data_IF_760834706683
#
_entry.id   IF_760834706683
#
_cell.length_a   1.000
_cell.length_b   1.000
_cell.length_c   1.000
_cell.angle_alpha   90.00
_cell.angle_beta   90.00
_cell.angle_gamma   90.00
#
_symmetry.space_group_name_H-M   'P 1'
#
loop_
_entity.id
_entity.type
_entity.pdbx_description
1 polymer ?
#
# COMPACT_ATOMS: atom_id res chain seq x y z
N UNK A 1 9.05 -22.95 -1.51
CA UNK A 1 9.98 -21.49 -1.15
C UNK A 1 8.79 -20.43 -1.69
N UNK A 2 8.51 -19.09 -1.13
CA UNK A 2 7.65 -18.18 -1.31
C UNK A 2 7.66 -17.92 -2.83
N UNK A 3 6.26 -17.81 -3.31
CA UNK A 3 6.29 -17.98 -5.10
C UNK A 3 6.25 -16.86 -5.34
N UNK A 4 7.11 -15.94 -5.99
CA UNK A 4 6.93 -15.14 -6.67
C UNK A 4 6.38 -14.68 -7.54
N UNK A 5 5.84 -13.79 -8.18
CA UNK A 5 4.72 -13.37 -9.06
C UNK A 5 5.96 -12.83 -10.74
N UNK A 6 5.80 -13.59 -11.24
CA UNK A 6 6.18 -13.53 -12.84
C UNK A 6 5.75 -11.73 -13.39
N UNK A 7 4.93 -10.93 -12.83
CA UNK A 7 5.09 -9.51 -12.54
C UNK A 7 6.15 -9.20 -11.18
N UNK A 8 7.31 -8.60 -11.58
CA UNK A 8 7.86 -8.15 -10.02
C UNK A 8 7.63 -7.23 -10.20
N UNK A 9 8.77 -6.75 -8.59
CA UNK A 9 8.79 -5.40 -8.21
C UNK A 9 9.40 -3.94 -9.05
N UNK A 10 10.19 -4.41 -10.14
CA UNK A 10 10.99 -3.92 -11.50
C UNK A 10 9.88 -3.43 -12.27
N UNK A 11 8.88 -3.88 -12.09
CA UNK A 11 7.43 -3.25 -12.96
C UNK A 11 7.01 -1.77 -12.04
N UNK A 12 7.43 -1.74 -10.99
CA UNK A 12 6.88 -0.55 -9.77
C UNK A 12 8.24 0.48 -9.71
N UNK A 13 9.06 0.43 -10.25
CA UNK A 13 10.60 0.96 -10.82
C UNK A 13 11.57 0.89 -9.45
N UNK A 14 10.63 -0.21 -8.57
CA UNK A 14 12.18 -0.98 -7.29
C UNK A 14 12.79 -1.40 -7.57
N UNK A 15 14.16 -1.38 -7.37
CA UNK A 15 16.04 -1.54 -7.78
C UNK A 15 16.53 -2.03 -6.70
N UNK A 16 17.33 -3.04 -6.55
CA UNK A 16 18.53 -2.70 -5.94
C UNK A 16 17.60 -2.74 -4.37
N UNK A 17 17.11 -3.82 -4.34
CA UNK A 17 16.74 -3.69 -2.64
C UNK A 17 17.17 -4.92 -1.57
N UNK A 18 17.18 -4.94 -0.20
CA UNK A 18 17.58 -5.94 0.09
C UNK A 18 16.96 -6.84 -0.41
N UNK A 19 16.74 -8.32 1.02
CA UNK A 19 15.68 -9.05 0.78
C UNK A 19 14.12 -8.70 0.26
N UNK A 20 13.83 -9.28 -0.58
CA UNK A 20 12.40 -9.29 -1.05
C UNK A 20 11.18 -10.55 -0.77
N UNK A 21 10.56 -10.17 0.63
CA UNK A 21 9.85 -11.91 0.80
C UNK A 21 8.26 -11.72 0.52
N UNK A 22 8.29 -12.82 -0.40
CA UNK A 22 6.81 -12.51 -1.48
C UNK A 22 6.50 -13.54 -0.62
N UNK A 23 4.65 -13.06 -0.45
CA UNK A 23 3.86 -13.52 -0.05
C UNK A 23 3.24 -14.64 0.96
N UNK A 24 4.32 -14.55 1.94
CA UNK A 24 4.68 -14.54 3.37
C UNK A 24 3.44 -15.38 3.79
N UNK A 25 3.56 -16.43 5.26
CA UNK A 25 2.55 -16.76 5.60
C UNK A 25 2.19 -16.34 6.98
N UNK A 26 1.12 -16.43 7.80
CA UNK A 26 1.38 -15.83 9.03
C UNK A 26 2.56 -16.26 10.33
N UNK A 27 2.78 -17.78 10.54
CA UNK A 27 3.94 -18.27 11.28
C UNK A 27 5.29 -17.06 10.72
N UNK A 28 5.73 -17.37 9.40
CA UNK A 28 6.79 -16.28 8.80
C UNK A 28 6.54 -15.14 9.08
N UNK A 29 5.55 -14.58 8.67
CA UNK A 29 5.38 -13.03 9.46
C UNK A 29 5.72 -12.92 10.72
N UNK A 30 5.06 -13.99 11.63
CA UNK A 30 5.21 -13.59 13.76
C UNK A 30 6.43 -13.77 13.39
N UNK A 31 7.57 -14.54 13.06
CA UNK A 31 8.96 -14.82 13.42
C UNK A 31 9.22 -13.59 12.85
N UNK A 32 9.19 -12.70 11.34
CA UNK A 32 10.24 -11.54 10.95
C UNK A 32 9.60 -10.55 12.04
N UNK A 33 7.87 -10.39 12.47
CA UNK A 33 7.61 -9.31 13.56
C UNK A 33 9.10 -9.07 14.30
N UNK A 34 8.79 -10.27 15.38
CA UNK A 34 9.74 -10.73 16.40
C UNK A 34 11.28 -10.27 16.39
N UNK A 35 11.78 -11.13 15.01
CA UNK A 35 13.08 -10.70 14.84
C UNK A 35 13.67 -9.54 14.34
N UNK A 36 12.32 -8.81 13.96
CA UNK A 36 12.68 -7.09 13.66
C UNK A 36 12.36 -6.10 14.54
N UNK A 37 11.61 -6.62 16.14
CA UNK A 37 11.21 -5.57 16.65
C UNK A 37 10.12 -4.81 16.57
N UNK A 38 9.27 -5.49 15.45
CA UNK A 38 8.31 -4.28 14.74
C UNK A 38 7.34 -4.89 16.35
N UNK A 39 6.82 -5.59 16.77
CA UNK A 39 6.12 -5.91 17.87
C UNK A 39 6.26 -7.29 18.77
N UNK A 40 5.31 -7.95 19.37
CA UNK A 40 5.32 -9.01 20.29
C UNK A 40 4.25 -9.80 20.31
N UNK A 41 4.23 -11.08 20.73
CA UNK A 41 3.78 -12.00 20.68
C UNK A 41 3.29 -11.54 22.42
N UNK A 42 1.79 -11.61 22.41
CA UNK A 42 1.18 -11.53 24.00
C UNK A 42 0.51 -12.34 24.10
N UNK A 43 -0.35 -12.41 25.85
CA UNK A 43 -0.91 -13.77 25.98
C UNK A 43 -2.40 -14.28 24.52
N UNK A 44 -2.43 -15.09 24.83
CA UNK A 44 -3.05 -16.02 23.55
C UNK A 44 -2.81 -16.03 22.45
N UNK A 45 -1.43 -15.50 21.91
CA UNK A 45 -1.01 -15.30 20.90
C UNK A 45 -0.90 -14.25 20.27
N UNK A 46 -1.80 -13.09 20.12
CA UNK A 46 -1.72 -12.20 18.56
C UNK A 46 -0.40 -11.41 19.06
N UNK A 47 -0.30 -10.83 17.88
CA UNK A 47 1.01 -9.65 18.17
C UNK A 47 0.46 -8.22 18.79
N UNK A 48 1.23 -7.83 19.18
CA UNK A 48 0.54 -6.38 19.62
C UNK A 48 2.12 -5.60 19.15
N UNK A 49 1.60 -4.52 18.28
CA UNK A 49 2.24 -3.46 17.64
C UNK A 49 2.21 -2.34 17.87
N UNK A 50 2.98 -1.13 17.55
CA UNK A 50 2.69 0.50 18.26
C UNK A 50 3.19 0.89 16.52
N UNK A 51 1.96 1.92 16.33
CA UNK A 51 1.94 3.01 15.75
C UNK A 51 2.24 3.90 15.03
N UNK A 52 2.89 4.28 16.49
CA UNK A 52 3.57 5.80 16.63
C UNK A 52 2.85 6.94 16.90
N UNK A 53 3.17 7.79 16.29
CA UNK A 53 2.41 9.31 16.67
C UNK A 53 1.02 9.10 15.87
N UNK A 54 0.77 8.32 14.57
CA UNK A 54 -0.64 8.23 14.35
C UNK A 54 -1.33 7.15 14.81
N UNK A 55 -2.10 7.35 15.32
CA UNK A 55 -2.74 6.23 16.50
C UNK A 55 -4.26 5.95 15.62
N UNK A 56 -4.25 7.02 14.45
CA UNK A 56 -5.51 6.82 13.97
C UNK A 56 -5.22 7.58 12.23
N UNK A 57 -7.04 8.00 11.68
CA UNK A 57 -6.49 8.59 10.28
C UNK A 57 -6.22 9.73 9.99
N UNK A 58 -5.20 10.00 9.14
CA UNK A 58 -4.85 11.03 8.83
C UNK A 58 -5.71 11.29 7.26
N UNK A 59 -6.85 12.02 7.88
CA UNK A 59 -7.49 12.21 6.63
C UNK A 59 -6.83 13.67 6.16
N UNK A 60 -6.43 14.43 6.54
CA UNK A 60 -5.90 15.95 5.92
C UNK A 60 -4.58 15.50 5.22
N UNK A 61 -3.83 14.20 5.42
CA UNK A 61 -3.28 13.80 4.37
C UNK A 61 -3.30 12.98 3.00
N UNK A 62 -4.45 12.85 3.15
CA UNK A 62 -4.69 12.27 2.26
C UNK A 62 -4.83 13.23 0.62
N UNK A 63 -4.42 12.60 -0.57
CA UNK A 63 -4.05 13.45 -1.44
C UNK A 63 -4.99 12.65 -2.60
N UNK A 64 -5.19 13.22 -3.93
CA UNK A 64 -5.76 12.48 -5.74
C UNK A 64 -4.64 13.44 -6.23
N UNK A 65 -3.93 12.43 -7.26
CA UNK A 65 -3.12 12.87 -8.23
C UNK A 65 -4.44 13.50 -9.05
N UNK A 66 -4.25 15.02 -9.47
CA UNK A 66 -4.96 15.99 -10.64
C UNK A 66 -4.33 15.21 -11.85
N UNK A 67 -4.81 14.23 -12.07
CA UNK A 67 -4.21 13.25 -13.75
C UNK A 67 -5.44 12.95 -14.99
N UNK A 68 -4.79 13.34 -15.87
CA UNK A 68 -5.94 13.30 -17.16
C UNK A 68 -7.21 12.25 -17.11
N UNK A 69 -7.04 10.48 -16.79
CA UNK A 69 -7.62 9.68 -16.94
C UNK A 69 -8.33 9.94 -15.61
N UNK A 70 -8.68 10.50 -14.73
CA UNK A 70 -9.44 10.55 -13.40
C UNK A 70 -10.17 11.79 -12.93
N UNK A 71 -9.51 13.13 -13.42
CA UNK A 71 -9.92 14.16 -13.29
C UNK A 71 -11.58 14.21 -13.48
N UNK A 72 -11.88 13.90 -14.25
CA UNK A 72 -13.44 13.92 -14.52
C UNK A 72 -14.23 13.57 -13.55
N UNK A 73 -13.75 12.14 -13.57
CA UNK A 73 -14.32 11.42 -12.77
C UNK A 73 -14.42 11.88 -11.16
N UNK A 74 -13.20 12.62 -10.80
CA UNK A 74 -12.94 12.99 -9.12
C UNK A 74 -13.98 14.10 -8.74
N UNK A 75 -15.03 13.66 -7.63
CA UNK A 75 -15.60 14.94 -6.70
C UNK A 75 -14.09 15.81 -6.23
N UNK A 76 -14.05 16.87 -6.43
CA UNK A 76 -12.75 17.13 -6.04
C UNK A 76 -13.29 18.36 -4.96
N UNK A 77 -12.50 17.79 -3.29
CA UNK A 77 -12.73 19.10 -2.06
C UNK A 77 -12.08 18.70 -1.10
N UNK A 78 -12.77 18.92 0.31
CA UNK A 78 -11.76 18.84 1.34
C UNK A 78 -11.30 17.00 1.10
N UNK A 79 -12.34 16.42 0.84
CA UNK A 79 -12.10 15.01 1.13
C UNK A 79 -11.37 14.44 0.33
N UNK A 80 -11.14 15.02 -1.17
CA UNK A 80 -10.23 14.77 -2.18
C UNK A 80 -9.53 15.98 -2.64
N UNK A 81 -8.44 15.78 -1.96
CA UNK A 81 -7.27 17.18 -2.21
C UNK A 81 -7.08 16.67 -3.58
N UNK A 82 -6.72 17.58 -4.52
CA UNK A 82 -5.62 16.81 -5.54
C UNK A 82 -4.31 17.68 -5.53
N UNK A 83 -3.70 16.57 -5.68
CA UNK A 83 -2.02 16.34 -5.94
C UNK A 83 -2.04 17.00 -7.03
N UNK A 84 -0.33 17.74 -7.41
CA UNK A 84 0.57 18.21 -8.77
C UNK A 84 1.14 16.80 -9.10
N UNK A 85 1.15 16.29 -10.37
CA UNK A 85 1.59 15.30 -11.16
C UNK A 85 2.92 14.97 -10.92
N UNK A 86 3.71 15.86 -11.33
CA UNK A 86 5.03 16.67 -11.24
C UNK A 86 5.57 16.26 -9.79
N UNK A 87 5.00 16.74 -8.92
CA UNK A 87 5.35 16.72 -7.29
C UNK A 87 5.23 15.14 -6.98
N UNK A 88 4.01 14.66 -7.40
CA UNK A 88 3.96 12.97 -7.12
C UNK A 88 4.98 12.78 -7.74
N UNK A 89 5.49 12.84 -8.98
CA UNK A 89 6.64 11.86 -9.45
C UNK A 89 7.77 12.04 -8.96
N UNK A 90 8.67 13.19 -8.32
CA UNK A 90 9.68 13.79 -7.45
C UNK A 90 9.96 12.87 -6.46
N UNK A 91 8.25 13.05 -5.59
CA UNK A 91 8.26 12.01 -4.51
C UNK A 91 8.35 10.86 -4.42
N UNK A 92 7.72 10.36 -5.50
CA UNK A 92 7.63 8.74 -5.99
C UNK A 92 9.37 8.75 -6.35
N UNK A 93 10.13 9.09 -6.84
CA UNK A 93 11.63 9.12 -7.44
C UNK A 93 12.36 9.01 -5.77
N UNK A 94 12.09 9.90 -4.92
CA UNK A 94 12.70 9.79 -3.82
C UNK A 94 12.15 8.96 -2.74
N UNK A 95 11.29 8.11 -2.75
CA UNK A 95 10.81 6.87 -2.38
C UNK A 95 11.17 5.72 -2.80
N UNK A 96 11.37 5.98 -4.44
CA UNK A 96 12.68 4.40 -5.00
C UNK A 96 13.78 4.86 -4.32
N UNK A 97 14.24 6.20 -4.65
CA UNK A 97 15.93 5.82 -3.66
C UNK A 97 15.93 5.33 -2.34
N UNK A 98 15.17 6.03 -1.71
CA UNK A 98 14.90 5.39 0.20
C UNK A 98 14.58 3.64 -0.54
N UNK A 99 14.30 3.11 -1.03
CA UNK A 99 14.09 1.67 -0.74
C UNK A 99 15.54 1.20 -0.96
N UNK A 100 16.19 1.66 -1.84
CA UNK A 100 17.43 0.80 -2.39
C UNK A 100 17.97 0.35 -0.80
N UNK A 101 18.36 -0.56 -1.04
CA UNK A 101 19.34 -1.69 0.21
C UNK A 101 17.75 -1.89 1.08
N UNK A 102 17.21 -1.64 0.64
CA UNK A 102 15.75 -1.85 1.97
C UNK A 102 14.79 -3.42 2.52
N UNK A 103 14.87 -3.67 2.55
CA UNK A 103 14.06 -5.03 2.92
C UNK A 103 12.38 -4.98 2.65
N UNK A 104 12.06 -6.00 1.57
CA UNK A 104 11.18 -5.60 1.65
C UNK A 104 9.94 -6.93 1.59
N UNK A 105 8.82 -6.53 1.84
CA UNK A 105 7.06 -7.46 2.20
C UNK A 105 6.65 -7.50 1.66
N UNK A 106 5.95 -8.88 0.55
CA UNK A 106 4.65 -8.51 -0.78
C UNK A 106 3.47 -9.08 -0.17
N UNK A 107 2.80 -8.60 -0.20
CA UNK A 107 1.34 -9.96 -0.36
C UNK A 107 0.86 -9.66 -1.87
N UNK A 108 0.49 -10.36 -2.34
CA UNK A 108 -0.48 -10.40 -3.36
C UNK A 108 -1.82 -11.15 -3.10
N UNK A 109 -3.04 -9.87 -2.74
CA UNK A 109 -4.03 -10.71 -2.76
C UNK A 109 -5.12 -9.87 -3.55
N UNK A 110 -6.56 -10.08 -3.31
CA UNK A 110 -7.47 -9.81 -3.62
C UNK A 110 -8.87 -8.59 -3.22
N UNK A 111 -9.23 -7.71 -3.27
CA UNK A 111 -9.89 -6.96 -2.75
C UNK A 111 -11.43 -7.04 -3.64
N UNK A 112 -13.06 -7.60 -2.67
CA UNK A 112 -13.78 -7.99 -3.25
C UNK A 112 -13.95 -9.65 -3.44
N UNK A 113 -15.48 -10.18 -2.57
CA UNK A 113 -15.19 -11.41 -2.73
C UNK A 113 -15.76 -12.31 -4.35
N UNK A 114 -16.29 -11.53 -4.54
CA UNK A 114 -17.01 -11.89 -6.12
C UNK A 114 -15.93 -12.32 -7.35
N UNK A 115 -15.66 -13.04 -8.20
CA UNK A 115 -14.43 -13.08 -8.64
C UNK A 115 -14.76 -12.74 -10.04
N UNK A 116 -15.99 -12.20 -10.53
CA UNK A 116 -16.25 -11.11 -11.59
C UNK A 116 -15.76 -9.65 -10.89
N UNK A 117 -15.52 -9.07 -10.25
CA UNK A 117 -15.49 -8.00 -9.39
C UNK A 117 -14.32 -7.74 -8.69
N UNK A 118 -13.87 -9.14 -7.94
CA UNK A 118 -12.05 -9.06 -7.14
C UNK A 118 -11.44 -8.13 -8.11
N UNK A 119 -10.83 -7.21 -7.36
CA UNK A 119 -9.19 -6.32 -7.80
C UNK A 119 -8.40 -7.14 -7.02
N UNK A 120 -6.91 -7.65 -8.22
CA UNK A 120 -6.06 -7.80 -7.60
C UNK A 120 -5.40 -6.59 -7.02
N UNK A 121 -5.07 -7.08 -5.58
CA UNK A 121 -4.43 -5.90 -5.68
C UNK A 121 -2.58 -6.38 -4.92
N UNK A 122 -1.66 -5.45 -4.80
CA UNK A 122 -0.36 -5.44 -4.55
C UNK A 122 -0.12 -4.91 -3.51
N UNK A 123 0.35 -5.19 -1.98
CA UNK A 123 0.48 -4.55 -1.11
C UNK A 123 2.14 -4.87 -0.93
N UNK A 124 3.32 -3.58 -0.88
CA UNK A 124 4.68 -3.85 -0.68
C UNK A 124 4.91 -2.84 0.48
N UNK A 125 5.81 -3.25 1.46
CA UNK A 125 5.65 -2.48 2.63
C UNK A 125 6.90 -3.21 2.67
N UNK A 126 7.74 -1.92 4.15
CA UNK A 126 8.98 -2.24 4.50
C UNK A 126 9.26 -3.27 6.04
N UNK A 127 7.96 -3.27 6.34
CA UNK A 127 7.95 -4.24 7.87
C UNK A 127 6.75 -5.43 7.57
N UNK A 128 7.06 -6.93 8.22
CA UNK A 128 6.15 -7.73 8.72
C UNK A 128 4.90 -7.55 8.73
N UNK A 129 4.96 -6.84 10.19
CA UNK A 129 3.61 -6.40 10.81
C UNK A 129 2.73 -5.71 9.81
N UNK A 130 2.57 -5.10 8.57
CA UNK A 130 1.84 -4.33 7.87
C UNK A 130 1.67 -5.40 6.69
N UNK A 131 2.90 -6.22 6.45
CA UNK A 131 2.36 -7.65 5.31
C UNK A 131 1.46 -8.50 5.96
N UNK A 132 1.53 -8.49 7.49
CA UNK A 132 0.31 -9.25 8.25
C UNK A 132 -0.97 -8.72 8.43
N UNK A 133 -1.05 -7.11 8.25
CA UNK A 133 -1.93 -6.72 8.30
C UNK A 133 -2.61 -6.92 6.94
N UNK A 134 -2.39 -6.90 5.64
CA UNK A 134 -2.78 -7.11 4.28
C UNK A 134 -3.44 -8.06 3.92
N UNK A 135 -2.40 -9.22 4.70
CA UNK A 135 -2.59 -10.46 4.77
C UNK A 135 -4.38 -10.97 5.03
N UNK A 136 -4.63 -10.09 6.60
CA UNK A 136 -5.58 -10.82 7.54
C UNK A 136 -6.67 -9.67 6.89
N UNK A 137 -6.73 -9.00 6.31
CA UNK A 137 -7.04 -7.83 5.52
C UNK A 137 -8.04 -7.72 4.25
N UNK A 138 -7.22 -8.54 3.33
CA UNK A 138 -7.68 -8.32 2.05
C UNK A 138 -8.05 -10.33 1.69
N UNK A 139 -8.60 -10.56 0.75
CA UNK A 139 -8.63 -11.91 0.19
C UNK A 139 -7.49 -12.90 -0.26
N UNK A 140 -6.80 -13.39 0.64
CA UNK A 140 -5.64 -14.30 0.00
C UNK A 140 -5.40 -14.48 -1.36
N UNK A 141 -4.33 -14.64 -2.03
CA UNK A 141 -4.71 -15.39 -3.40
C UNK A 141 -4.36 -16.42 -3.10
N UNK A 142 -4.82 -17.61 -4.00
CA UNK A 142 -4.47 -19.34 -3.84
C UNK A 142 -3.10 -19.51 -4.31
N UNK A 143 -2.84 -20.53 -4.03
CA UNK A 143 -1.20 -20.79 -4.71
C UNK A 143 -0.86 -20.58 -5.80
N UNK A 144 -2.20 -21.18 -6.08
CA UNK A 144 -1.94 -21.53 -7.96
C UNK A 144 -2.02 -19.85 -8.78
N UNK A 145 -2.32 -18.90 -7.88
CA UNK A 145 -3.10 -17.19 -8.50
C UNK A 145 -1.76 -16.47 -8.19
N UNK A 146 -0.40 -16.83 -7.43
CA UNK A 146 0.40 -16.38 -7.35
C UNK A 146 1.27 -16.26 -8.30
N UNK A 147 1.53 -16.72 -9.32
CA UNK A 147 2.32 -16.75 -10.27
C UNK A 147 2.20 -15.88 -11.40
N UNK A 148 0.57 -16.23 -11.52
CA UNK A 148 0.22 -15.24 -12.81
C UNK A 148 -0.49 -13.91 -12.41
N UNK A 149 -0.71 -13.83 -10.95
CA UNK A 149 -0.97 -12.74 -10.50
C UNK A 149 -0.31 -10.75 -10.79
N UNK A 150 -0.98 -10.62 -11.36
CA UNK A 150 -0.78 -8.97 -12.22
C UNK A 150 -1.55 -8.08 -11.32
N UNK A 151 -1.35 -7.25 -10.13
CA UNK A 151 -1.98 -5.95 -9.96
C UNK A 151 -2.64 -5.19 -10.43
N UNK A 152 -3.79 -5.08 -10.26
CA UNK A 152 -4.72 -4.11 -10.76
C UNK A 152 -4.23 -2.63 -10.28
N UNK A 153 -4.05 -2.63 -8.45
CA UNK A 153 -3.63 -1.64 -8.04
C UNK A 153 -2.02 -2.15 -7.07
N UNK A 154 -1.76 -1.38 -6.95
CA UNK A 154 -0.10 -1.33 -6.17
C UNK A 154 -0.26 -0.22 -4.87
N UNK A 155 -0.23 -1.07 -3.51
CA UNK A 155 -0.18 0.18 -2.66
C UNK A 155 1.41 -0.25 -1.74
N UNK A 156 1.87 1.11 -1.89
CA UNK A 156 3.46 0.74 -1.91
C UNK A 156 3.22 1.73 -0.33
N UNK A 157 3.76 1.21 0.87
CA UNK A 157 3.48 1.51 2.01
C UNK A 157 4.72 1.59 3.33
N UNK A 158 5.73 3.06 3.13
CA UNK A 158 6.55 3.03 3.40
C UNK A 158 6.57 3.71 4.64
N UNK A 159 5.97 3.61 5.71
CA UNK A 159 5.83 4.00 7.11
C UNK A 159 7.16 4.64 7.45
N UNK A 160 8.11 4.62 7.51
CA UNK A 160 9.17 5.20 8.02
C UNK A 160 10.02 6.56 7.41
N UNK A 161 9.56 6.55 5.53
CA UNK A 161 9.69 7.67 5.01
C UNK A 161 8.86 8.78 4.69
N UNK A 162 9.34 9.92 5.68
CA UNK A 162 8.81 10.95 6.06
C UNK A 162 8.98 12.14 4.28
N UNK A 163 7.48 13.20 4.25
CA UNK A 163 7.62 13.44 3.56
C UNK A 163 8.40 15.26 4.06
N UNK A 164 9.06 15.88 3.51
CA UNK A 164 9.38 17.23 3.55
C UNK A 164 8.51 18.17 3.04
N UNK A 165 7.14 18.77 3.78
CA UNK A 165 6.45 19.71 3.13
C UNK A 165 6.40 20.98 2.08
N UNK A 166 7.48 21.12 2.36
CA UNK A 166 8.33 22.49 1.93
C UNK A 166 8.42 22.11 0.05
N UNK A 167 9.19 21.18 0.29
CA UNK A 167 9.52 20.17 -0.96
C UNK A 167 8.46 19.39 -1.88
N UNK A 168 7.99 18.37 -1.26
CA UNK A 168 6.59 17.39 -1.46
C UNK A 168 4.89 18.15 -1.87
N UNK A 169 5.17 19.26 -1.29
CA UNK A 169 3.66 19.85 -1.29
C UNK A 169 2.92 19.05 -0.67
N UNK A 170 3.20 18.47 0.10
CA UNK A 170 2.75 17.67 1.44
C UNK A 170 2.24 18.80 3.09
N UNK A 171 0.95 18.59 3.38
CA UNK A 171 0.50 18.98 4.35
C UNK A 171 1.61 19.20 5.72
N UNK A 172 1.78 17.60 6.31
CA UNK A 172 2.67 17.13 7.00
C UNK A 172 4.11 16.13 6.21
N UNK A 173 4.78 15.55 6.94
CA UNK A 173 5.37 14.31 6.88
C UNK A 173 4.86 12.83 6.51
N UNK A 174 3.68 13.02 6.80
CA UNK A 174 2.56 12.04 6.78
C UNK A 174 1.81 12.35 5.24
N UNK A 175 1.53 11.34 4.34
CA UNK A 175 1.10 11.47 3.38
C UNK A 175 0.16 9.87 2.95
N UNK A 176 -0.83 10.16 1.84
CA UNK A 176 -1.90 8.76 1.36
C UNK A 176 -2.01 9.56 0.04
N UNK A 177 -1.45 9.52 -0.91
CA UNK A 177 -1.68 9.58 -2.39
C UNK A 177 -1.70 8.85 -3.56
N UNK A 178 -3.19 9.11 -3.83
CA UNK A 178 -3.38 7.66 -4.94
C UNK A 178 -3.55 8.29 -6.21
N UNK A 179 -3.02 7.82 -7.10
CA UNK A 179 -2.54 7.84 -8.57
C UNK A 179 -3.28 7.02 -9.45
N UNK A 180 -4.61 7.18 -10.04
CA UNK A 180 -5.61 6.42 -10.63
C UNK A 180 -5.41 6.13 -12.14
N UNK A 181 -4.43 7.25 -12.76
CA UNK A 181 -3.47 6.25 -14.15
C UNK A 181 -2.46 5.59 -13.97
N UNK A 182 -1.96 5.58 -12.79
CA UNK A 182 -0.76 4.89 -12.43
C UNK A 182 -1.41 3.32 -11.71
N UNK A 183 -2.69 3.34 -10.97
CA UNK A 183 -3.08 2.50 -10.49
C UNK A 183 -1.91 1.72 -9.21
N UNK A 184 -1.83 3.40 -8.41
CA UNK A 184 -0.65 2.96 -7.53
C UNK A 184 -1.08 4.02 -6.17
N UNK A 185 -0.72 3.66 -5.61
CA UNK A 185 -1.21 4.45 -4.04
C UNK A 185 0.52 4.66 -3.27
N UNK A 186 0.70 5.44 -2.53
CA UNK A 186 1.95 5.53 -1.92
C UNK A 186 1.64 6.16 -0.51
N UNK A 187 1.99 5.47 0.83
CA UNK A 187 1.97 5.88 1.78
C UNK A 187 3.35 5.66 2.69
N UNK A 188 3.56 7.40 3.09
CA UNK A 188 4.79 7.22 3.97
C UNK A 188 4.28 8.07 5.33
N UNK A 189 5.39 8.27 6.35
CA UNK A 189 4.83 9.19 7.32
C UNK A 189 4.11 8.19 8.51
N UNK A 190 3.41 7.72 7.97
CA UNK A 190 2.21 6.72 8.82
C UNK A 190 2.44 5.50 9.02
N UNK A 191 2.33 4.91 10.48
CA UNK A 191 2.25 3.62 10.85
C UNK A 191 0.90 2.87 10.91
N UNK A 192 0.15 3.71 10.28
CA UNK A 192 -1.42 3.64 10.71
C UNK A 192 -1.86 2.64 9.66
N UNK A 193 -1.64 1.11 9.78
CA UNK A 193 -2.59 0.25 8.69
C UNK A 193 -3.87 0.61 8.58
N UNK A 194 -4.64 0.98 9.13
CA UNK A 194 -5.98 2.02 8.64
C UNK A 194 -5.46 2.42 7.37
N UNK A 195 -4.94 3.01 6.82
CA UNK A 195 -4.48 3.79 5.49
C UNK A 195 -4.31 2.86 4.80
N UNK A 196 -3.65 1.49 4.32
CA UNK A 196 -3.90 0.46 3.45
C UNK A 196 -4.69 0.29 3.45
N UNK A 197 -5.98 -0.19 4.61
CA UNK A 197 -7.17 -0.60 4.16
C UNK A 197 -8.15 0.24 3.54
N UNK A 198 -8.06 2.14 3.74
CA UNK A 198 -8.75 2.87 3.44
C UNK A 198 -8.61 3.43 2.01
N UNK A 199 -7.36 3.09 1.43
CA UNK A 199 -6.56 3.55 0.06
C UNK A 199 -7.43 2.90 -0.62
N UNK A 200 -7.38 1.02 -0.25
CA UNK A 200 -7.97 0.54 -1.21
C UNK A 200 -9.48 0.08 -1.34
N UNK A 201 -9.91 0.36 0.02
CA UNK A 201 -11.73 1.44 -0.21
C UNK A 201 -12.29 1.94 -0.94
N UNK A 202 -11.50 3.38 -1.13
CA UNK A 202 -10.99 4.41 -1.57
C UNK A 202 -11.36 4.29 -3.35
N UNK A 203 -10.24 3.41 -3.62
CA UNK A 203 -10.48 2.67 -5.20
C UNK A 203 -11.43 1.99 -5.43
N UNK A 204 -11.70 1.16 -4.41
CA UNK A 204 -13.16 0.19 -4.74
C UNK A 204 -14.36 1.26 -5.26
N UNK A 205 -14.60 2.49 -4.02
CA UNK A 205 -15.50 3.22 -4.47
C UNK A 205 -15.53 4.05 -5.54
N UNK A 206 -14.56 3.77 -6.36
CA UNK A 206 -13.99 4.67 -7.56
C UNK A 206 -14.14 3.89 -8.83
N UNK A 207 -13.90 2.75 -8.63
CA UNK A 207 -14.07 1.63 -10.10
C UNK A 207 -15.26 0.80 -9.81
N UNK A 208 -15.75 0.54 -9.06
CA UNK A 208 -17.03 -0.20 -9.10
C UNK A 208 -18.17 0.21 -9.69
N UNK A 209 -18.94 1.53 -8.72
CA UNK A 209 -20.07 2.45 -9.62
C UNK A 209 -19.66 2.77 -11.35
N UNK A 210 -18.67 2.76 -11.52
CA UNK A 210 -18.38 2.66 -13.20
C UNK A 210 -19.03 1.71 -13.97
N UNK A 211 -18.65 0.18 -13.21
CA UNK A 211 -19.22 -0.80 -13.58
C UNK A 211 -20.98 -0.73 -13.16
N UNK A 212 -21.62 -0.32 -12.70
CA UNK A 212 -22.87 -0.21 -12.06
C UNK A 212 -23.13 -1.21 -10.86
N UNK A 213 -21.50 -1.34 -10.06
CA UNK A 213 -21.64 -1.88 -8.67
C UNK A 213 -21.58 -0.46 -7.39
N UNK A 214 -22.89 -0.99 -6.90
CA UNK A 214 -22.94 -0.18 -5.24
C UNK A 214 -21.86 -1.14 -4.47
N UNK A 215 -21.33 0.29 -3.82
CA UNK A 215 -19.73 -0.38 -2.93
C UNK A 215 -20.41 -0.14 -1.27
#
# INVERSE_FOLDING_TARGET
>A
MPLQSNYGIENHGITNTGDVFWNFNTPRLYEEIIKRREGAVVHLGPVIVRTGHHTARAANEKFIVKEPSSEKNIWWGKENRPFEEERFNTLYLRLMAYLQGNDLFIQDCFAGADPEYRTPVRVITETAWHSLFARNMFIQARWEELESHIPEFTVLHVPHFHAIPQIDGTNSEAFIIIHFGKKLVIIGGTAYAGEIKKSIFTILNYLLPQERVMT
#
